data_IF_607260646859
#
_entry.id   IF_607260646859
#
_cell.length_a   1.000
_cell.length_b   1.000
_cell.length_c   1.000
_cell.angle_alpha   90.00
_cell.angle_beta   90.00
_cell.angle_gamma   90.00
#
_symmetry.space_group_name_H-M   'P 1'
#
loop_
_entity.id
_entity.type
_entity.pdbx_description
1 polymer ?
#
# COMPACT_ATOMS: atom_id res chain seq x y z
N UNK A 1 -0.23 -16.83 -6.38
CA UNK A 1 -0.59 -15.51 -6.14
C UNK A 1 -1.98 -14.91 -5.59
N UNK A 2 -1.65 -14.40 -4.35
CA UNK A 2 -3.32 -14.26 -4.39
C UNK A 2 -3.37 -12.72 -3.22
N UNK A 3 -4.27 -12.21 -3.51
CA UNK A 3 -5.06 -10.64 -3.02
C UNK A 3 -3.65 -9.86 -3.44
N UNK A 4 -4.40 -8.60 -3.52
CA UNK A 4 -3.94 -6.95 -3.75
C UNK A 4 -4.31 -6.58 -2.74
N UNK A 5 -3.16 -5.28 -2.74
CA UNK A 5 -3.39 -4.25 -1.69
C UNK A 5 -3.31 -3.26 -2.72
N UNK A 6 -4.64 -2.29 -2.67
CA UNK A 6 -5.20 -1.03 -3.21
C UNK A 6 -4.85 0.07 -2.65
N UNK A 7 -4.44 1.22 -3.18
CA UNK A 7 -3.88 2.23 -2.34
C UNK A 7 -4.07 3.45 -3.25
N UNK A 8 -4.10 4.75 -2.62
CA UNK A 8 -4.73 5.72 -3.55
C UNK A 8 -3.27 6.51 -3.69
N UNK A 9 -2.45 7.29 -4.48
CA UNK A 9 -1.69 8.18 -4.51
C UNK A 9 -2.21 9.60 -4.31
N UNK A 10 -1.13 10.24 -3.11
CA UNK A 10 -1.86 11.18 -2.19
C UNK A 10 -0.65 12.35 -2.88
N UNK A 11 0.13 11.77 -2.92
CA UNK A 11 1.00 12.99 -3.53
C UNK A 11 2.53 12.66 -4.53
N UNK A 12 2.53 13.54 -5.34
CA UNK A 12 3.45 13.20 -6.34
C UNK A 12 4.75 14.13 -5.85
N UNK A 13 6.00 13.88 -6.20
CA UNK A 13 7.51 14.73 -6.11
C UNK A 13 8.33 14.74 -7.17
N UNK A 14 8.67 15.71 -8.10
CA UNK A 14 9.31 15.28 -8.93
C UNK A 14 10.68 16.12 -8.56
N UNK A 15 11.85 15.82 -8.54
CA UNK A 15 13.38 16.40 -8.24
C UNK A 15 14.08 15.73 -8.35
N UNK A 16 15.26 15.14 -7.95
CA UNK A 16 16.21 14.53 -8.51
C UNK A 16 15.61 12.90 -9.20
N UNK A 17 14.56 12.14 -8.27
CA UNK A 17 13.98 11.66 -8.94
C UNK A 17 12.68 12.10 -8.60
N UNK A 18 11.67 11.08 -9.33
CA UNK A 18 10.25 11.11 -9.23
C UNK A 18 9.79 9.58 -8.06
N UNK A 19 8.65 10.39 -6.56
CA UNK A 19 8.18 9.61 -5.75
C UNK A 19 6.89 9.75 -6.08
N UNK A 20 6.12 8.60 -5.58
CA UNK A 20 4.98 8.47 -5.85
C UNK A 20 4.58 8.41 -4.04
N UNK A 21 4.29 9.40 -3.15
CA UNK A 21 3.51 8.87 -2.18
C UNK A 21 1.56 8.19 -2.00
N UNK A 22 1.87 7.29 -1.50
CA UNK A 22 0.84 6.34 -1.44
C UNK A 22 0.18 6.84 0.02
N UNK A 23 -1.97 6.32 0.25
CA UNK A 23 -1.58 6.21 1.77
C UNK A 23 -1.54 5.06 2.26
N UNK A 24 -1.01 4.04 1.59
CA UNK A 24 -0.94 2.93 2.00
C UNK A 24 0.28 3.07 2.85
N UNK A 25 1.38 2.04 3.46
CA UNK A 25 2.17 1.91 4.03
C UNK A 25 3.17 0.43 4.50
N UNK A 26 4.28 0.46 4.87
CA UNK A 26 4.74 -0.80 5.22
C UNK A 26 4.23 -1.42 6.19
N UNK A 27 3.03 -0.82 6.87
CA UNK A 27 2.32 -1.59 7.87
C UNK A 27 1.19 -2.27 7.59
N UNK A 28 0.89 -1.80 6.14
CA UNK A 28 0.06 -2.62 5.37
C UNK A 28 0.65 -3.58 4.79
N UNK A 29 2.24 -3.73 3.55
CA UNK A 29 3.02 -5.02 3.25
C UNK A 29 4.10 -4.43 3.32
N UNK A 30 4.92 -5.08 4.87
CA UNK A 30 6.44 -4.83 5.40
C UNK A 30 7.13 -5.31 4.09
N UNK A 31 7.13 -6.32 3.34
CA UNK A 31 7.71 -7.11 2.52
C UNK A 31 8.45 -6.32 1.63
N UNK A 32 8.26 -5.64 0.65
CA UNK A 32 8.85 -4.42 -0.37
C UNK A 32 10.01 -3.72 0.48
N UNK A 33 10.11 -3.05 1.60
CA UNK A 33 10.73 -2.53 2.57
C UNK A 33 11.56 -3.19 3.25
N UNK A 34 11.18 -4.09 3.85
CA UNK A 34 11.57 -4.97 4.91
C UNK A 34 12.62 -5.56 4.49
N UNK A 35 12.42 -6.30 3.09
CA UNK A 35 12.99 -7.85 2.57
C UNK A 35 13.88 -7.56 1.17
N UNK A 36 13.39 -6.35 0.46
CA UNK A 36 13.48 -6.21 -0.89
C UNK A 36 12.74 -6.69 -1.76
N UNK A 37 11.60 -7.61 -1.12
CA UNK A 37 10.87 -8.45 -1.97
C UNK A 37 10.12 -7.54 -3.05
N UNK A 38 10.08 -8.52 -3.94
CA UNK A 38 9.50 -7.65 -5.25
C UNK A 38 7.84 -8.07 -5.16
N UNK A 39 7.20 -7.10 -5.78
CA UNK A 39 5.32 -6.73 -5.83
C UNK A 39 5.48 -6.14 -7.01
N UNK A 40 4.56 -6.92 -8.15
CA UNK A 40 4.27 -6.11 -9.40
C UNK A 40 3.17 -4.97 -9.01
N UNK A 41 3.51 -3.91 -9.55
CA UNK A 41 2.48 -2.88 -9.00
C UNK A 41 1.90 -2.44 -10.32
N UNK A 42 0.83 -1.80 -10.25
CA UNK A 42 -0.45 -1.84 -11.85
C UNK A 42 -0.85 -0.79 -11.19
N UNK A 43 -1.20 0.26 -12.19
CA UNK A 43 -1.78 1.59 -12.26
C UNK A 43 -3.41 1.35 -12.67
N UNK A 44 -4.38 1.50 -11.70
CA UNK A 44 -5.80 1.16 -12.55
C UNK A 44 -6.32 2.08 -13.90
N UNK A 45 -6.62 1.53 -14.83
CA UNK A 45 -6.69 2.28 -15.59
C UNK A 45 -5.56 2.82 -16.49
N UNK A 46 -4.76 2.53 -16.69
CA UNK A 46 -3.78 3.27 -17.47
C UNK A 46 -2.33 2.06 -17.43
N UNK A 47 -1.67 1.76 -18.54
CA UNK A 47 -0.92 0.51 -19.04
C UNK A 47 0.38 0.97 -19.68
N UNK A 48 0.74 2.43 -20.04
CA UNK A 48 1.61 2.52 -20.66
C UNK A 48 2.51 2.93 -19.99
N UNK A 49 3.40 2.77 -20.03
CA UNK A 49 4.84 2.64 -18.75
C UNK A 49 5.83 3.72 -19.20
N UNK A 50 6.05 4.75 -18.79
CA UNK A 50 6.50 6.14 -19.24
C UNK A 50 7.53 6.51 -18.20
N UNK A 51 7.33 6.13 -16.81
CA UNK A 51 8.25 6.79 -15.83
C UNK A 51 8.62 6.22 -14.89
N UNK A 52 9.99 6.70 -14.01
CA UNK A 52 10.50 5.89 -13.18
C UNK A 52 10.01 6.41 -11.63
N UNK A 53 9.89 5.34 -10.62
CA UNK A 53 8.75 6.14 -9.48
C UNK A 53 9.52 5.12 -8.39
N UNK A 54 10.24 5.94 -7.08
CA UNK A 54 9.76 5.24 -6.16
C UNK A 54 8.56 5.31 -5.63
N UNK A 55 7.98 4.25 -5.45
CA UNK A 55 6.67 4.12 -4.51
C UNK A 55 6.71 4.40 -3.19
N UNK A 56 6.57 5.21 -2.63
CA UNK A 56 6.66 5.37 -0.89
C UNK A 56 5.68 5.53 -0.39
N UNK A 57 5.46 4.67 1.44
CA UNK A 57 4.45 5.01 1.62
C UNK A 57 4.49 6.39 2.46
N UNK A 58 3.09 6.41 3.82
CA UNK A 58 3.17 7.55 4.36
C UNK A 58 3.64 7.51 5.85
N UNK A 59 4.75 6.70 5.97
CA UNK A 59 5.40 6.46 7.52
C UNK A 59 6.56 7.53 7.52
N UNK A 60 7.35 8.02 8.44
CA UNK A 60 7.71 8.77 8.69
C UNK A 60 9.47 7.45 8.69
N UNK A 61 9.73 7.13 7.80
CA UNK A 61 10.62 5.79 7.81
C UNK A 61 11.06 5.42 6.59
N UNK A 62 12.62 5.66 6.34
CA UNK A 62 13.30 5.51 5.19
C UNK A 62 12.98 4.35 4.43
N UNK A 63 12.52 2.97 5.26
CA UNK A 63 12.20 2.25 4.56
C UNK A 63 10.73 1.37 4.07
N UNK A 64 9.83 2.39 4.37
CA UNK A 64 8.25 2.66 3.43
C UNK A 64 8.28 2.99 2.23
N UNK A 65 8.76 1.69 1.93
CA UNK A 65 8.68 1.98 0.29
C UNK A 65 8.50 0.68 -0.53
N UNK A 66 7.25 0.97 -1.30
CA UNK A 66 7.25 -0.46 -1.97
C UNK A 66 7.12 -1.10 -3.16
N UNK A 67 8.34 0.06 -3.80
CA UNK A 67 9.67 0.06 -4.60
C UNK A 67 10.09 1.24 -5.07
N UNK A 68 11.11 0.61 -5.73
CA UNK A 68 12.49 1.49 -6.28
C UNK A 68 12.59 1.80 -7.80
N UNK A 69 12.74 2.88 -8.32
CA UNK A 69 12.80 2.91 -9.35
C UNK A 69 11.94 2.16 -10.45
N UNK A 70 10.91 2.01 -10.29
CA UNK A 70 10.23 0.68 -11.40
C UNK A 70 9.30 1.94 -12.35
N UNK A 71 9.44 1.22 -13.21
CA UNK A 71 8.58 1.95 -14.52
C UNK A 71 7.33 1.91 -14.39
N UNK A 72 6.53 2.83 -14.77
CA UNK A 72 4.94 2.90 -14.20
C UNK A 72 4.63 3.54 -15.66
N UNK A 73 3.19 3.88 -15.70
CA UNK A 73 2.50 5.22 -16.57
C UNK A 73 2.59 5.91 -15.44
N UNK A 74 2.67 6.88 -15.93
CA UNK A 74 2.71 8.65 -15.51
C UNK A 74 1.48 8.59 -14.50
N UNK A 75 2.19 8.98 -13.13
CA UNK A 75 1.49 9.20 -12.36
C UNK A 75 0.67 10.23 -11.53
N UNK A 76 -0.30 10.08 -11.14
CA UNK A 76 -1.18 11.37 -10.92
C UNK A 76 -1.54 11.42 -9.80
N UNK A 77 -1.83 12.26 -9.00
CA UNK A 77 -2.59 12.74 -7.79
C UNK A 77 -3.92 12.23 -7.79
N UNK A 78 -4.18 10.70 -6.98
CA UNK A 78 -6.20 10.52 -7.26
C UNK A 78 -5.51 9.43 -7.73
N UNK A 79 -4.64 8.85 -8.74
CA UNK A 79 -4.57 7.56 -9.25
C UNK A 79 -4.51 6.37 -8.16
N UNK A 80 -5.57 4.85 -8.86
CA UNK A 80 -5.20 4.03 -8.26
C UNK A 80 -4.20 2.82 -8.04
N UNK A 81 -3.20 2.60 -7.32
CA UNK A 81 -2.33 1.33 -7.57
C UNK A 81 -2.77 0.35 -6.81
N UNK A 82 -2.20 -0.56 -7.67
CA UNK A 82 -2.19 -2.18 -7.07
C UNK A 82 -1.36 -2.76 -6.87
N UNK A 83 -1.19 -3.67 -5.96
CA UNK A 83 0.30 -3.76 -5.48
C UNK A 83 -0.56 -5.62 -5.59
N UNK A 84 -0.05 -6.68 -5.91
CA UNK A 84 -0.30 -8.01 -6.62
C UNK A 84 0.78 -8.57 -5.25
N UNK A 85 0.07 -9.64 -5.02
CA UNK A 85 0.71 -10.92 -4.11
C UNK A 85 0.30 -10.65 -3.02
N UNK A 86 -0.46 -9.96 -2.29
CA UNK A 86 -0.23 -9.04 -1.11
C UNK A 86 -0.99 -9.62 0.06
N UNK A 87 -1.82 -11.14 -0.42
CA UNK A 87 -2.55 -11.38 0.24
C UNK A 87 -1.88 -12.25 1.33
N UNK A 88 -1.14 -12.86 1.41
CA UNK A 88 -0.46 -13.41 2.32
C UNK A 88 -0.08 -12.81 3.20
N UNK A 89 0.63 -11.65 3.26
CA UNK A 89 1.30 -11.01 4.13
C UNK A 89 0.45 -10.05 4.53
N UNK A 90 -0.22 -9.20 3.94
CA UNK A 90 -0.87 -7.94 4.58
C UNK A 90 -1.32 -7.71 5.80
N UNK A 91 -2.28 -8.43 6.15
CA UNK A 91 -2.99 -8.82 7.36
C UNK A 91 -2.04 -9.42 8.36
N UNK A 92 -1.18 -10.81 8.08
CA UNK A 92 -0.63 -11.26 9.18
C UNK A 92 0.53 -10.63 9.63
N UNK A 93 1.36 -10.14 8.59
CA UNK A 93 2.96 -9.10 9.27
C UNK A 93 2.35 -7.82 9.57
N UNK A 94 1.10 -7.37 9.72
CA UNK A 94 0.83 -5.94 9.73
C UNK A 94 1.15 -5.33 11.14
N UNK A 95 1.53 -4.34 10.77
CA UNK A 95 1.97 -3.35 12.28
C UNK A 95 0.82 -2.20 11.96
N UNK A 96 1.50 -1.28 13.97
CA UNK A 96 0.63 -0.24 13.71
C UNK A 96 1.81 0.75 14.40
N UNK A 97 3.04 0.78 13.74
CA UNK A 97 3.90 1.60 13.65
C UNK A 97 2.95 3.27 13.20
N UNK A 98 3.65 4.36 14.35
CA UNK A 98 3.24 5.81 13.94
C UNK A 98 1.95 5.77 14.40
N UNK A 99 0.97 4.94 14.44
CA UNK A 99 -0.48 4.76 15.44
C UNK A 99 -1.49 4.25 13.58
N UNK A 100 -0.51 4.00 12.68
CA UNK A 100 -1.38 3.61 11.32
C UNK A 100 -2.53 2.26 11.96
N UNK A 101 -3.56 2.24 11.80
CA UNK A 101 -4.50 1.71 11.79
C UNK A 101 -4.72 0.76 10.43
N UNK A 102 -4.86 -0.57 10.81
CA UNK A 102 -5.03 -1.84 9.76
C UNK A 102 -6.15 -1.31 9.43
N UNK A 103 -6.14 -1.34 7.58
CA UNK A 103 -7.05 -1.27 6.43
C UNK A 103 -7.93 -2.19 6.09
N UNK A 104 -9.29 -2.16 5.65
CA UNK A 104 -10.41 -3.13 5.41
C UNK A 104 -9.74 -4.10 4.44
N UNK A 105 -10.53 -5.33 4.82
CA UNK A 105 -10.14 -6.67 3.94
C UNK A 105 -11.82 -6.98 3.31
N UNK A 106 -11.57 -7.33 1.94
CA UNK A 106 -12.49 -7.79 1.16
C UNK A 106 -12.12 -9.22 0.37
N UNK A 107 -13.30 -9.86 0.72
CA UNK A 107 -12.95 -11.26 -1.00
C UNK A 107 -14.02 -10.69 -2.08
N UNK A 108 -13.26 -11.13 -3.26
CA UNK A 108 -13.82 -10.48 -4.31
C UNK A 108 -14.56 -11.98 -4.30
N UNK A 109 -16.30 -12.55 -4.83
CA UNK A 109 -16.62 -13.32 -5.12
C UNK A 109 -17.86 -13.10 -5.97
N UNK A 110 -18.36 -14.14 -6.62
CA UNK A 110 -19.75 -13.88 -7.13
C UNK A 110 -19.76 -12.71 -7.83
N UNK A 111 -18.90 -11.81 -8.58
CA UNK A 111 -19.35 -10.87 -8.62
C UNK A 111 -19.19 -9.39 -8.27
N UNK A 112 -19.10 -9.71 -6.69
CA UNK A 112 -19.09 -8.96 -5.49
C UNK A 112 -18.15 -8.96 -4.82
N UNK A 113 -17.91 -8.00 -3.67
CA UNK A 113 -16.93 -7.55 -2.84
C UNK A 113 -17.86 -7.97 -1.35
N UNK A 114 -17.38 -8.83 -0.54
CA UNK A 114 -17.91 -9.19 0.48
C UNK A 114 -16.74 -9.10 1.50
N UNK A 115 -16.87 -7.91 2.04
CA UNK A 115 -16.12 -7.54 3.64
C UNK A 115 -16.01 -8.36 4.33
N UNK A 116 -14.65 -8.65 4.79
CA UNK A 116 -14.47 -10.30 5.80
C UNK A 116 -14.22 -9.28 7.26
N UNK A 117 -13.53 -7.99 6.90
CA UNK A 117 -12.85 -7.45 8.20
C UNK A 117 -13.01 -6.34 7.63
N UNK A 118 -13.42 -5.62 8.54
CA UNK A 118 -13.60 -3.66 8.56
C UNK A 118 -12.20 -3.18 8.97
N UNK A 119 -11.92 -2.05 8.44
CA UNK A 119 -10.79 -1.37 9.34
C UNK A 119 -10.37 -1.17 10.77
N UNK A 120 -9.26 -0.80 11.01
CA UNK A 120 -9.59 -0.62 12.76
C UNK A 120 -9.87 0.79 12.84
N UNK A 121 -9.98 0.86 14.06
CA UNK A 121 -10.44 2.91 14.80
C UNK A 121 -9.27 2.30 15.74
N UNK A 122 -9.29 4.19 16.33
CA UNK A 122 -8.30 4.04 17.53
C UNK A 122 -8.83 3.21 18.90
N UNK A 123 -10.51 2.52 19.03
CA UNK A 123 -10.67 2.14 19.94
C UNK A 123 -10.09 0.29 20.09
N UNK A 124 -10.30 0.20 19.11
CA UNK A 124 -8.93 -0.83 18.20
C UNK A 124 -7.57 -0.84 18.69
N UNK A 125 -7.28 -0.12 18.27
CA UNK A 125 -5.69 0.69 18.84
C UNK A 125 -4.96 0.30 20.43
N UNK A 126 -6.20 1.01 21.04
CA UNK A 126 -6.18 1.31 22.61
C UNK A 126 -6.68 0.31 23.12
N UNK A 127 -7.44 -0.51 22.98
CA UNK A 127 -8.15 -2.09 23.45
C UNK A 127 -7.57 -2.64 24.55
N UNK A 128 -6.13 -2.60 24.75
CA UNK A 128 -5.81 -2.99 25.71
C UNK A 128 -4.54 -2.46 26.94
N UNK A 129 -5.24 -1.01 26.75
CA UNK A 129 -4.98 -0.27 28.07
C UNK A 129 -5.93 -0.67 29.09
N UNK A 130 -5.54 -0.10 30.03
CA UNK A 130 -6.27 -0.21 31.42
C UNK A 130 -6.18 1.11 31.78
N UNK A 131 -7.42 1.55 31.98
CA UNK A 131 -7.11 3.69 32.27
C UNK A 131 -8.42 3.92 33.39
#
# INVERSE_FOLDING_TARGET
PAGYLITKVIHIKDSYKKYAGVDASMANLMRPGMYGAYHHISVFGKSEFKCEYDVVGSLCENNDKFAVNRLLPELEKGDIIVIHDAGAHSHSMGFNYNGKLRCAEFIYKDNNFIKIRRKETLEDLFSTLEV
#
